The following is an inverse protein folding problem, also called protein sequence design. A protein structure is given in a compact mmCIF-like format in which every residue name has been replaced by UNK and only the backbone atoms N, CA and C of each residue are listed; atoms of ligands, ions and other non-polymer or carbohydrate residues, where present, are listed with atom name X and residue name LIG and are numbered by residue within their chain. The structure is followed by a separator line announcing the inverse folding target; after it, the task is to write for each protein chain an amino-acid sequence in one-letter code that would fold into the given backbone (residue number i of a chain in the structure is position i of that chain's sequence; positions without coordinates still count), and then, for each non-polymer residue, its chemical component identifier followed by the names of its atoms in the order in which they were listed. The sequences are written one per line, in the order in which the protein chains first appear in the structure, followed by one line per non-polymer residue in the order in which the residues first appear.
data_IF_274270316453
#
_entry.id   IF_274270316453
#
_cell.length_a   1.000
_cell.length_b   1.000
_cell.length_c   1.000
_cell.angle_alpha   90.00
_cell.angle_beta   90.00
_cell.angle_gamma   90.00
#
_symmetry.space_group_name_H-M   'P 1'
#
loop_
_entity.id
_entity.type
_entity.pdbx_description
1 polymer ?
#
# COMPACT_ATOMS: atom_id res chain seq x y z
N UNK A 1 8.96 -16.26 28.05
CA UNK A 1 9.73 -15.82 26.66
C UNK A 1 8.84 -15.96 25.99
N UNK A 2 7.88 -15.09 25.33
CA UNK A 2 7.45 -14.82 24.26
C UNK A 2 7.42 -16.23 23.26
N UNK A 3 6.61 -17.41 22.55
CA UNK A 3 7.44 -17.95 21.18
C UNK A 3 7.17 -17.55 20.17
N UNK A 4 5.79 -16.74 20.03
CA UNK A 4 6.39 -15.78 19.13
C UNK A 4 6.26 -14.22 19.44
N UNK A 5 6.76 -13.25 18.81
CA UNK A 5 6.52 -11.93 18.82
C UNK A 5 6.57 -11.34 17.95
N UNK A 6 5.66 -10.62 17.46
CA UNK A 6 5.10 -9.41 16.50
C UNK A 6 5.55 -8.26 16.58
N UNK A 7 5.84 -7.45 15.37
CA UNK A 7 6.45 -6.04 15.86
C UNK A 7 5.34 -5.00 14.67
N UNK A 8 4.13 -4.91 15.40
CA UNK A 8 3.18 -3.82 14.01
C UNK A 8 1.87 -5.15 14.10
N UNK A 9 0.77 -4.23 13.93
CA UNK A 9 -0.68 -4.42 14.80
C UNK A 9 -1.77 -4.60 12.90
N UNK A 10 -1.25 -4.35 11.61
CA UNK A 10 -1.99 -4.09 10.57
C UNK A 10 -1.66 -5.54 9.70
N UNK A 11 -1.98 -5.88 8.37
CA UNK A 11 -2.37 -6.76 7.44
C UNK A 11 -1.27 -8.14 7.68
N UNK A 12 -0.05 -7.68 7.85
CA UNK A 12 0.96 -8.64 7.92
C UNK A 12 0.74 -9.35 9.23
N UNK A 13 0.67 -8.63 10.40
CA UNK A 13 0.52 -9.23 11.71
C UNK A 13 -0.78 -9.87 11.74
N UNK A 14 -1.73 -9.66 11.19
CA UNK A 14 -3.07 -10.84 10.99
C UNK A 14 -2.75 -11.79 10.23
N UNK A 15 -2.31 -11.57 9.25
CA UNK A 15 -1.89 -12.94 8.46
C UNK A 15 -0.83 -13.44 9.18
N UNK A 16 -0.13 -13.31 9.59
CA UNK A 16 0.77 -14.32 10.93
C UNK A 16 -0.03 -15.12 11.92
N UNK A 17 -0.62 -14.24 12.44
CA UNK A 17 -1.36 -14.83 14.04
C UNK A 17 -2.30 -15.91 12.97
N UNK A 18 -3.06 -15.67 12.18
CA UNK A 18 -3.56 -16.48 11.44
C UNK A 18 -2.81 -17.32 11.23
N UNK A 19 -1.73 -17.28 10.47
CA UNK A 19 -1.15 -18.26 9.83
C UNK A 19 -0.32 -19.36 11.01
N UNK A 20 0.10 -18.45 12.33
CA UNK A 20 0.36 -19.72 13.50
C UNK A 20 -0.33 -20.05 13.94
N UNK A 21 -1.65 -19.54 13.78
CA UNK A 21 -2.79 -20.63 14.25
C UNK A 21 -3.66 -21.25 13.31
N UNK A 22 -3.23 -21.70 12.35
CA UNK A 22 -3.48 -23.06 11.07
C UNK A 22 -2.58 -23.93 12.13
N UNK A 23 -1.33 -23.78 12.30
CA UNK A 23 -0.18 -24.90 12.93
C UNK A 23 -0.18 -24.94 14.38
N UNK A 24 0.33 -24.31 15.60
CA UNK A 24 0.16 -23.79 16.42
C UNK A 24 -1.05 -23.20 17.17
N UNK A 25 -1.60 -24.45 18.27
CA UNK A 25 -2.97 -23.41 18.55
C UNK A 25 -2.77 -22.87 20.22
N UNK A 26 -1.55 -23.05 20.41
CA UNK A 26 -1.30 -22.71 22.01
C UNK A 26 0.22 -22.04 22.37
N UNK A 27 0.87 -21.81 21.43
CA UNK A 27 2.17 -20.81 21.67
C UNK A 27 1.71 -19.70 21.94
N UNK A 28 2.22 -18.88 22.89
CA UNK A 28 2.18 -17.40 22.86
C UNK A 28 2.61 -16.69 22.22
N UNK A 29 1.57 -16.02 21.58
CA UNK A 29 1.57 -14.58 20.88
C UNK A 29 1.62 -13.24 21.26
N UNK A 30 2.92 -12.33 21.02
CA UNK A 30 2.62 -10.96 21.51
C UNK A 30 2.64 -10.28 20.25
N UNK A 31 2.09 -9.19 20.48
CA UNK A 31 2.17 -8.21 19.45
C UNK A 31 2.20 -7.14 19.72
N UNK A 32 3.18 -6.02 19.70
CA UNK A 32 3.50 -4.61 20.02
C UNK A 32 3.02 -3.82 18.69
N UNK A 33 2.76 -2.67 18.93
CA UNK A 33 1.78 -1.87 17.69
C UNK A 33 2.05 -0.54 19.05
N UNK A 34 2.98 0.11 18.23
CA UNK A 34 3.01 2.09 17.78
C UNK A 34 1.60 2.36 17.68
N UNK A 35 0.66 2.37 17.30
CA UNK A 35 -0.43 2.79 17.13
C UNK A 35 -1.48 2.87 18.24
N UNK A 36 -2.19 3.45 19.22
CA UNK A 36 -2.91 2.90 20.14
C UNK A 36 -4.42 2.56 19.75
N UNK A 37 -4.72 1.89 18.25
CA UNK A 37 -5.71 1.43 17.58
C UNK A 37 -5.40 -0.36 17.45
N UNK A 38 -6.56 -0.82 17.08
CA UNK A 38 -6.61 -2.26 16.97
C UNK A 38 -6.80 -2.39 15.10
N UNK A 39 -6.50 -2.84 14.64
CA UNK A 39 -6.25 -3.20 13.52
C UNK A 39 -7.39 -2.69 12.50
N UNK A 40 -7.22 -1.88 12.01
CA UNK A 40 -8.17 -1.17 10.76
C UNK A 40 -7.85 -1.43 8.94
N UNK A 41 -8.46 -1.13 7.87
CA UNK A 41 -8.22 -0.83 7.02
C UNK A 41 -7.71 0.42 6.60
N UNK A 42 -5.88 0.83 6.32
CA UNK A 42 -5.61 2.18 5.75
C UNK A 42 -5.93 2.25 5.09
N UNK A 43 -6.64 1.79 3.55
CA UNK A 43 -7.50 1.99 2.29
C UNK A 43 -8.83 2.69 2.72
N UNK A 44 -9.77 2.54 3.60
CA UNK A 44 -10.55 3.34 4.27
C UNK A 44 -10.15 4.27 4.94
N UNK A 45 -9.48 4.73 5.29
CA UNK A 45 -9.32 6.15 5.82
C UNK A 45 -9.56 7.26 5.16
N UNK A 46 -9.42 7.24 3.95
CA UNK A 46 -10.71 8.54 2.85
C UNK A 46 -11.77 8.60 2.85
N UNK A 47 -12.03 7.06 3.00
CA UNK A 47 -13.56 6.96 3.22
C UNK A 47 -13.83 7.84 4.34
N UNK A 48 -13.54 7.31 5.25
CA UNK A 48 -13.86 7.95 6.82
C UNK A 48 -13.77 9.41 7.28
N UNK A 49 -12.62 9.94 6.26
CA UNK A 49 -12.15 11.18 6.41
C UNK A 49 -13.46 11.77 5.62
N UNK A 50 -14.15 11.53 4.33
CA UNK A 50 -15.22 11.86 4.05
C UNK A 50 -16.58 11.71 4.25
N UNK A 51 -16.11 11.08 5.42
CA UNK A 51 -17.76 10.59 5.79
C UNK A 51 -18.56 9.26 5.26
N UNK A 52 -18.07 8.59 4.46
CA UNK A 52 -18.77 7.51 3.35
C UNK A 52 -18.89 6.22 4.39
N UNK A 53 -17.81 6.18 5.09
CA UNK A 53 -17.99 5.24 6.55
C UNK A 53 -18.06 5.61 7.80
N UNK A 54 -18.24 4.83 8.93
CA UNK A 54 -18.20 5.30 10.39
C UNK A 54 -16.57 4.13 10.69
N UNK A 55 -16.24 5.23 11.61
CA UNK A 55 -15.22 4.90 12.36
C UNK A 55 -15.25 3.14 12.75
N UNK A 56 -16.19 2.31 13.06
CA UNK A 56 -16.10 0.99 13.56
C UNK A 56 -16.08 0.29 12.04
N UNK A 57 -16.72 0.55 11.31
CA UNK A 57 -16.68 0.12 9.91
C UNK A 57 -15.38 -0.43 9.19
N UNK A 58 -13.94 0.78 9.93
CA UNK A 58 -12.58 0.69 9.40
C UNK A 58 -12.20 -0.35 9.83
N UNK A 59 -12.70 -1.05 10.94
CA UNK A 59 -11.79 -1.86 12.02
C UNK A 59 -11.82 -3.28 10.71
N UNK A 60 -10.76 -3.49 10.77
CA UNK A 60 -10.68 -5.02 10.66
C UNK A 60 -10.36 -5.87 11.10
N UNK A 61 -9.76 -5.87 12.36
CA UNK A 61 -10.19 -6.87 13.56
C UNK A 61 -10.09 -6.28 14.71
N UNK A 62 -11.61 -6.92 14.97
CA UNK A 62 -11.79 -6.05 16.63
C UNK A 62 -10.96 -7.44 17.78
N UNK A 63 -11.33 -6.65 19.03
CA UNK A 63 -10.70 -7.32 20.07
C UNK A 63 -10.97 -9.11 19.95
N UNK A 64 -12.48 -9.33 19.53
CA UNK A 64 -12.67 -10.61 19.51
C UNK A 64 -11.94 -11.95 18.64
N UNK A 65 -10.92 -11.25 17.69
CA UNK A 65 -9.60 -11.68 17.00
C UNK A 65 -8.70 -11.84 17.92
N UNK A 66 -8.35 -11.02 18.47
CA UNK A 66 -7.34 -11.34 19.35
C UNK A 66 -7.39 -11.98 20.82
N UNK A 67 -8.72 -12.52 21.28
CA UNK A 67 -8.89 -12.92 22.13
C UNK A 67 -9.69 -14.26 21.98
N UNK A 68 -9.97 -14.59 20.41
CA UNK A 68 -9.29 -16.12 20.02
C UNK A 68 -8.73 -16.81 19.83
N UNK A 69 -7.48 -16.03 19.29
CA UNK A 69 -6.30 -16.15 18.92
C UNK A 69 -4.85 -16.36 20.22
N UNK A 70 -5.87 -16.10 21.04
CA UNK A 70 -4.95 -15.84 22.57
C UNK A 70 -4.00 -15.00 22.28
N UNK A 71 -3.76 -13.59 21.98
CA UNK A 71 -2.86 -12.73 21.42
C UNK A 71 -2.89 -11.79 22.75
N UNK A 72 -1.88 -11.83 22.95
CA UNK A 72 -1.24 -10.58 24.41
C UNK A 72 -0.75 -9.09 23.07
N UNK A 73 -2.09 -8.59 22.88
CA UNK A 73 -2.03 -7.13 22.62
C UNK A 73 -1.67 -5.80 23.16
N UNK A 74 -0.45 -5.54 22.75
CA UNK A 74 0.57 -4.13 23.47
C UNK A 74 0.11 -3.11 22.94
N UNK A 75 -0.96 -2.48 22.79
CA UNK A 75 -1.34 -1.03 22.15
C UNK A 75 -0.28 0.29 22.44
N UNK A 76 -0.10 0.81 21.83
CA UNK A 76 0.74 2.37 22.33
C UNK A 76 2.01 1.60 22.37
N UNK A 77 2.45 0.73 21.90
CA UNK A 77 4.07 0.13 22.25
C UNK A 77 4.97 0.13 21.11
N UNK A 78 6.23 0.86 21.21
CA UNK A 78 6.11 1.22 20.04
C UNK A 78 8.01 0.67 19.91
N UNK A 79 8.57 -0.39 19.76
CA UNK A 79 9.49 -0.90 19.58
C UNK A 79 10.37 -0.11 19.01
N UNK A 80 11.82 0.00 19.96
CA UNK A 80 12.81 1.26 19.30
C UNK A 80 14.46 0.54 19.79
N UNK A 81 14.34 -0.89 19.42
CA UNK A 81 15.59 -1.81 19.47
C UNK A 81 15.09 -3.10 19.67
N UNK A 82 16.41 -3.78 18.63
CA UNK A 82 15.85 -5.43 18.22
C UNK A 82 17.52 -6.03 18.84
N UNK A 83 17.59 -6.77 19.09
CA UNK A 83 18.76 -7.83 19.75
C UNK A 83 18.51 -8.97 19.32
N UNK A 84 18.87 -9.27 17.91
CA UNK A 84 18.87 -10.81 18.03
C UNK A 84 19.63 -11.86 18.57
N UNK A 85 20.55 -11.21 19.24
CA UNK A 85 21.53 -12.77 19.82
C UNK A 85 21.06 -12.89 21.27
N UNK A 86 20.73 -11.85 22.03
CA UNK A 86 19.82 -12.01 23.12
C UNK A 86 18.30 -12.47 22.93
N UNK A 87 17.91 -11.80 21.83
CA UNK A 87 16.17 -12.66 21.47
C UNK A 87 15.40 -12.06 22.08
N UNK A 88 15.49 -10.37 22.21
CA UNK A 88 14.70 -9.17 22.67
C UNK A 88 14.29 -8.21 21.83
N UNK A 89 13.23 -7.81 22.09
CA UNK A 89 13.18 -6.32 21.58
C UNK A 89 12.92 -5.27 22.75
N UNK A 90 13.10 -4.27 22.50
CA UNK A 90 13.22 -2.97 23.55
C UNK A 90 12.16 -2.52 22.97
N UNK A 91 11.11 -1.73 23.43
CA UNK A 91 10.31 -0.46 23.87
C UNK A 91 10.52 0.46 24.35
N UNK A 92 9.75 1.34 23.98
CA UNK A 92 9.93 2.60 24.37
C UNK A 92 9.50 3.15 25.92
N UNK A 93 10.06 3.58 26.56
CA UNK A 93 10.02 2.88 28.05
C UNK A 93 11.20 2.30 28.91
N UNK A 94 12.11 1.47 28.33
CA UNK A 94 12.33 0.32 28.46
C UNK A 94 11.79 -0.90 28.37
N UNK A 95 10.99 -1.06 27.95
CA UNK A 95 10.32 -2.79 28.56
C UNK A 95 10.41 -3.59 27.54
N UNK A 96 11.37 -4.97 28.01
CA UNK A 96 11.82 -6.13 27.31
C UNK A 96 10.74 -6.88 27.04
N UNK A 97 10.73 -7.05 26.03
CA UNK A 97 10.24 -8.44 25.35
C UNK A 97 11.30 -9.59 24.79
N UNK A 98 11.55 -10.52 25.71
CA UNK A 98 11.88 -11.67 25.35
C UNK A 98 11.18 -12.58 24.10
N UNK A 99 11.92 -13.15 23.24
CA UNK A 99 11.19 -14.11 21.98
C UNK A 99 11.78 -15.04 21.78
N UNK A 100 11.43 -16.55 20.94
CA UNK A 100 11.93 -17.46 20.25
C UNK A 100 12.15 -17.06 19.15
N UNK A 101 10.77 -16.25 18.29
CA UNK A 101 10.50 -16.30 16.95
C UNK A 101 10.10 -14.64 16.92
N UNK A 102 10.67 -13.89 16.06
CA UNK A 102 10.00 -12.89 15.89
C UNK A 102 9.83 -12.63 14.28
N UNK A 103 8.36 -11.84 14.40
CA UNK A 103 8.28 -10.81 13.28
C UNK A 103 8.49 -9.50 13.15
N UNK A 104 9.13 -8.94 12.66
CA UNK A 104 9.21 -7.52 12.03
C UNK A 104 7.94 -7.30 10.83
N UNK A 105 7.09 -6.39 11.39
CA UNK A 105 5.69 -6.41 10.76
C UNK A 105 5.67 -4.62 11.08
N UNK A 106 6.12 -3.91 10.71
CA UNK A 106 6.44 -2.50 11.00
C UNK A 106 5.98 -1.23 10.11
N UNK A 107 6.02 -1.88 8.84
CA UNK A 107 4.85 -1.02 7.58
C UNK A 107 6.67 -0.09 7.14
N UNK A 108 5.66 1.09 6.79
CA UNK A 108 6.11 2.41 6.65
C UNK A 108 5.79 3.55 7.13
N UNK A 109 6.60 5.03 7.07
CA UNK A 109 5.76 6.01 7.59
C UNK A 109 5.92 6.69 6.38
N UNK A 110 5.41 8.08 6.01
CA UNK A 110 5.57 9.04 5.30
C UNK A 110 6.94 10.04 5.62
N UNK A 111 7.20 10.31 4.05
CA UNK A 111 8.49 10.98 4.10
C UNK A 111 8.09 12.21 4.68
N UNK A 112 8.94 12.61 5.73
CA UNK A 112 8.87 13.93 5.96
C UNK A 112 10.19 14.90 5.04
N UNK A 113 9.38 16.18 4.25
CA UNK A 113 9.73 16.99 3.41
C UNK A 113 10.16 18.21 4.23
N UNK A 114 12.01 18.50 4.43
CA UNK A 114 12.53 19.49 5.01
C UNK A 114 12.46 20.94 3.37
N UNK A 115 11.19 21.26 3.98
CA UNK A 115 10.88 22.52 3.13
C UNK A 115 11.29 23.41 4.22
N UNK A 116 11.31 25.10 3.46
CA UNK A 116 11.51 26.47 4.01
C UNK A 116 10.12 26.47 4.75
N UNK A 117 10.23 26.87 6.00
CA UNK A 117 8.99 26.83 6.76
C UNK A 117 8.32 26.05 7.69
N UNK A 118 8.87 24.87 7.72
CA UNK A 118 8.05 23.06 8.14
C UNK A 118 7.82 23.74 9.68
N UNK A 119 7.38 23.01 10.40
CA UNK A 119 7.23 23.05 12.09
C UNK A 119 6.09 23.57 12.20
N UNK A 120 5.00 24.25 11.14
CA UNK A 120 4.16 25.25 11.76
C UNK A 120 3.06 24.48 12.05
N UNK A 121 1.65 25.01 12.37
CA UNK A 121 0.44 24.25 12.60
C UNK A 121 -0.59 24.24 10.90
N UNK A 122 -1.08 23.18 10.96
CA UNK A 122 -1.59 22.90 9.46
C UNK A 122 -0.95 21.91 8.80
N UNK A 123 0.36 22.14 9.25
CA UNK A 123 0.86 20.85 8.40
C UNK A 123 0.41 19.20 8.60
N UNK A 124 0.14 18.53 7.87
CA UNK A 124 -0.53 17.09 8.25
C UNK A 124 0.14 16.19 7.51
N UNK A 125 0.48 14.82 7.26
CA UNK A 125 0.32 13.41 6.71
C UNK A 125 -1.30 13.24 6.73
N UNK A 126 -0.93 12.37 5.48
CA UNK A 126 -2.56 11.60 5.79
C UNK A 126 -2.48 10.32 5.61
N UNK A 127 -2.03 9.20 6.37
CA UNK A 127 -1.16 7.62 6.86
C UNK A 127 -1.95 7.14 7.77
N UNK A 128 -2.20 7.41 8.73
CA UNK A 128 -2.88 6.49 9.56
C UNK A 128 -4.17 7.37 10.48
N UNK A 129 -4.66 6.31 11.11
CA UNK A 129 -5.99 7.06 11.61
C UNK A 129 -6.09 8.23 12.62
N UNK A 130 -4.74 8.19 13.62
CA UNK A 130 -4.45 9.78 13.86
C UNK A 130 -4.47 11.22 12.96
N UNK A 131 -3.99 10.80 11.70
CA UNK A 131 -3.73 11.85 11.27
C UNK A 131 -5.34 12.13 10.96
N UNK A 132 -6.00 11.55 9.88
CA UNK A 132 -7.92 11.44 9.70
C UNK A 132 -8.48 12.10 10.93
N UNK A 133 -8.04 11.67 11.95
CA UNK A 133 -8.95 11.90 13.46
C UNK A 133 -8.82 13.53 13.37
N UNK A 134 -7.48 14.08 13.82
CA UNK A 134 -6.88 15.46 13.64
C UNK A 134 -7.57 16.09 12.20
N UNK A 135 -7.16 15.65 11.18
CA UNK A 135 -7.79 16.64 10.23
C UNK A 135 -9.33 16.85 10.32
N UNK A 136 -10.45 15.65 10.92
CA UNK A 136 -11.73 15.88 11.16
C UNK A 136 -11.37 17.01 12.23
N UNK A 137 -11.03 17.48 12.64
CA UNK A 137 -11.57 18.54 14.40
C UNK A 137 -10.51 19.91 13.18
N UNK A 138 -10.45 20.03 12.58
CA UNK A 138 -9.52 21.06 12.25
C UNK A 138 -9.78 21.50 10.82
N UNK A 139 -10.80 20.94 9.78
CA UNK A 139 -11.41 21.18 8.69
C UNK A 139 -12.34 22.07 8.64
N UNK A 140 -12.79 22.96 8.02
CA UNK A 140 -14.09 23.51 7.90
C UNK A 140 -14.03 23.44 6.27
N UNK A 141 -15.67 23.52 6.12
CA UNK A 141 -16.19 23.71 4.92
C UNK A 141 -15.46 25.34 4.49
N UNK A 142 -15.40 25.10 3.11
CA UNK A 142 -15.15 26.40 2.19
C UNK A 142 -13.25 26.65 2.42
N UNK A 143 -12.89 25.94 3.40
CA UNK A 143 -10.89 26.01 4.10
C UNK A 143 -10.64 25.91 2.27
N UNK A 144 -9.07 26.29 2.16
CA UNK A 144 -8.32 25.78 1.28
C UNK A 144 -6.98 24.41 1.67
N UNK A 145 -7.25 23.66 1.03
CA UNK A 145 -6.02 22.55 1.30
C UNK A 145 -5.23 22.98 0.07
N UNK A 146 -4.06 22.49 0.07
CA UNK A 146 -2.86 21.71 -0.68
C UNK A 146 -2.28 20.56 -0.34
N UNK A 147 -2.38 19.73 -1.22
CA UNK A 147 -1.81 18.65 -1.35
C UNK A 147 -0.59 18.40 -1.96
N UNK A 148 -0.02 17.99 -1.05
CA UNK A 148 1.87 17.78 -1.79
C UNK A 148 1.83 16.18 -2.09
N UNK A 149 1.73 16.00 -3.43
CA UNK A 149 2.08 14.67 -4.28
C UNK A 149 0.69 14.11 -4.71
N UNK A 150 0.62 13.58 -6.38
CA UNK A 150 -0.06 13.49 -6.64
C UNK A 150 0.10 11.35 -7.03
N UNK A 151 0.59 10.96 -6.06
CA UNK A 151 0.68 9.68 -6.15
C UNK A 151 -0.45 9.21 -5.33
N UNK A 152 -1.20 8.04 -4.80
CA UNK A 152 -2.10 7.08 -4.19
C UNK A 152 -2.89 7.92 -3.28
N UNK A 153 -1.95 7.87 -2.33
CA UNK A 153 -2.06 8.40 -0.56
C UNK A 153 -2.65 10.01 -0.85
N UNK A 154 -1.79 10.87 -1.53
CA UNK A 154 -1.88 12.53 -1.89
C UNK A 154 -3.38 12.54 -2.91
N UNK A 155 -3.52 11.57 -3.89
CA UNK A 155 -5.17 11.71 -4.69
C UNK A 155 -6.08 11.14 -3.60
N UNK A 156 -6.31 10.32 -2.77
CA UNK A 156 -7.03 9.77 -2.05
C UNK A 156 -7.45 11.37 -0.34
N UNK A 157 -6.13 11.71 0.05
CA UNK A 157 -6.83 13.22 0.41
C UNK A 157 -7.28 14.34 -0.09
N UNK A 158 -6.65 14.22 -1.30
CA UNK A 158 -7.37 15.57 -1.93
C UNK A 158 -8.84 14.85 -2.02
N UNK A 159 -9.10 13.84 -2.46
CA UNK A 159 -10.98 13.61 -2.78
C UNK A 159 -11.34 13.49 -1.67
N UNK A 160 -11.13 12.98 -0.67
CA UNK A 160 -11.87 12.69 0.73
C UNK A 160 -11.51 14.70 1.02
N UNK A 161 -10.65 15.71 1.27
CA UNK A 161 -11.11 17.15 1.38
C UNK A 161 -12.12 17.11 0.59
N UNK A 162 -11.74 17.64 -0.66
CA UNK A 162 -12.76 17.95 -1.93
C UNK A 162 -14.07 17.71 -1.37
N UNK A 163 -14.57 16.64 -0.96
CA UNK A 163 -15.55 15.39 -0.89
C UNK A 163 -16.37 16.23 0.82
N UNK A 164 -15.50 16.69 1.32
CA UNK A 164 -15.54 17.66 2.50
C UNK A 164 -15.57 19.62 2.51
N UNK A 165 -15.86 19.36 1.10
CA UNK A 165 -16.02 20.91 0.56
C UNK A 165 -14.92 22.12 0.95
N UNK A 166 -13.78 22.17 0.92
CA UNK A 166 -12.23 22.19 0.78
C UNK A 166 -11.93 22.46 -0.91
N UNK A 167 -11.44 23.74 -1.28
CA UNK A 167 -10.88 24.35 -2.16
C UNK A 167 -8.91 23.63 -2.20
N UNK A 168 -9.30 22.18 -3.16
CA UNK A 168 -8.26 21.79 -2.96
C UNK A 168 -7.18 21.80 -4.30
N UNK A 169 -5.87 22.15 -4.14
CA UNK A 169 -4.95 22.01 -4.99
C UNK A 169 -3.75 20.56 -4.24
N UNK A 170 -3.74 20.22 -5.57
CA UNK A 170 -3.06 18.90 -5.97
C UNK A 170 -1.52 19.55 -6.33
N UNK A 171 -0.33 19.30 -5.88
CA UNK A 171 1.29 19.85 -6.52
C UNK A 171 1.80 18.65 -6.68
N UNK A 172 2.45 18.29 -8.19
CA UNK A 172 2.85 17.04 -8.14
C UNK A 172 4.11 17.22 -9.02
N UNK A 173 5.61 16.56 -8.50
CA UNK A 173 6.44 16.97 -9.18
C UNK A 173 7.12 16.36 -10.59
N UNK A 174 6.44 15.20 -10.94
CA UNK A 174 6.34 14.16 -11.50
C UNK A 174 5.64 14.81 -13.05
N UNK A 175 5.64 14.43 -14.27
CA UNK A 175 5.11 15.14 -15.34
C UNK A 175 3.06 14.84 -15.34
N UNK A 176 2.60 13.73 -14.66
CA UNK A 176 1.55 12.90 -14.85
C UNK A 176 1.15 12.60 -13.43
N UNK A 177 -0.10 12.53 -13.21
CA UNK A 177 -0.27 11.93 -12.07
C UNK A 177 -0.23 10.23 -11.47
N UNK A 178 -0.30 9.83 -10.84
CA UNK A 178 0.07 8.58 -10.51
C UNK A 178 1.23 7.96 -11.21
N UNK A 179 2.35 8.35 -11.78
CA UNK A 179 3.19 8.12 -12.58
C UNK A 179 4.02 6.57 -12.23
N UNK A 180 3.99 5.98 -10.75
CA UNK A 180 4.44 4.77 -10.71
C UNK A 180 3.54 3.64 -11.33
N UNK A 181 2.57 3.83 -11.63
CA UNK A 181 1.05 2.83 -11.93
C UNK A 181 0.42 2.98 -13.35
N UNK A 182 0.61 4.60 -13.68
CA UNK A 182 -0.37 5.06 -14.86
C UNK A 182 0.94 5.51 -15.97
N UNK A 183 0.52 4.92 -17.16
CA UNK A 183 0.91 5.53 -18.23
C UNK A 183 0.41 7.08 -18.52
N UNK A 184 1.32 8.13 -19.45
CA UNK A 184 0.42 9.29 -19.71
C UNK A 184 -0.63 9.58 -19.86
N UNK A 185 -0.95 8.65 -21.24
CA UNK A 185 -2.58 8.81 -21.75
C UNK A 185 -3.45 8.13 -20.50
N UNK A 186 -3.49 7.32 -19.75
CA UNK A 186 -4.04 7.07 -18.48
C UNK A 186 -4.18 7.68 -17.45
N UNK A 187 -3.13 8.41 -17.49
CA UNK A 187 -3.00 9.70 -16.57
C UNK A 187 -3.73 10.73 -17.08
N UNK A 188 -4.11 11.39 -17.90
CA UNK A 188 -4.94 12.42 -18.50
C UNK A 188 -6.18 12.23 -18.38
N UNK A 189 -6.60 10.83 -18.31
CA UNK A 189 -7.89 10.78 -18.18
C UNK A 189 -8.42 10.63 -16.62
N UNK A 190 -7.36 10.39 -16.22
CA UNK A 190 -7.70 10.57 -14.38
C UNK A 190 -7.60 12.14 -14.11
N UNK A 191 -6.66 12.70 -14.82
CA UNK A 191 -6.60 14.20 -14.23
C UNK A 191 -7.50 14.99 -15.11
N UNK A 192 -8.13 14.88 -15.90
CA UNK A 192 -9.43 15.46 -16.07
C UNK A 192 -10.90 15.40 -15.24
N UNK A 193 -10.85 13.98 -14.96
CA UNK A 193 -11.78 13.49 -13.98
C UNK A 193 -11.91 14.41 -12.43
N UNK A 194 -10.30 14.30 -12.13
CA UNK A 194 -10.42 15.13 -11.51
C UNK A 194 -10.48 16.92 -11.10
N UNK A 195 -10.03 17.37 -12.14
CA UNK A 195 -9.99 18.76 -12.34
C UNK A 195 -11.76 18.83 -12.91
N UNK A 196 -12.64 18.23 -13.50
CA UNK A 196 -13.98 18.27 -13.23
C UNK A 196 -14.83 18.50 -12.22
N UNK A 197 -14.01 17.72 -11.38
CA UNK A 197 -14.54 17.35 -9.51
C UNK A 197 -13.70 19.05 -9.22
N UNK A 198 -13.31 19.58 -9.56
CA UNK A 198 -13.27 21.27 -8.77
C UNK A 198 -11.69 20.93 -8.42
N UNK A 199 -11.09 19.97 -8.69
CA UNK A 199 -9.92 20.49 -7.86
C UNK A 199 -8.33 20.63 -8.26
N UNK A 200 -7.62 21.80 -8.78
CA UNK A 200 -7.03 21.91 -8.94
C UNK A 200 -5.59 20.91 -8.87
N UNK A 201 -5.04 20.89 -10.43
CA UNK A 201 -3.88 19.80 -10.63
C UNK A 201 -2.53 21.20 -11.23
N UNK A 202 -1.65 20.78 -10.43
CA UNK A 202 -0.22 21.24 -10.69
C UNK A 202 0.65 20.38 -11.47
N UNK A 203 1.10 19.88 -11.75
CA UNK A 203 2.61 19.12 -12.46
C UNK A 203 3.29 19.28 -12.89
N UNK A 204 4.68 18.75 -12.86
CA UNK A 204 5.78 19.32 -13.04
C UNK A 204 6.37 20.53 -11.93
N UNK A 205 5.85 20.87 -10.96
CA UNK A 205 6.54 21.50 -9.70
C UNK A 205 6.42 20.81 -8.56
N UNK A 206 7.09 21.29 -7.38
CA UNK A 206 7.45 21.20 -6.02
C UNK A 206 6.75 22.48 -4.98
N UNK A 207 6.69 22.02 -4.30
CA UNK A 207 6.65 22.91 -3.19
C UNK A 207 7.70 22.80 -2.44
N UNK A 208 8.48 24.34 -2.25
CA UNK A 208 9.85 24.94 -1.69
C UNK A 208 9.46 25.42 -0.20
N UNK A 209 8.24 26.56 -0.09
CA UNK A 209 8.45 27.29 1.07
C UNK A 209 7.02 26.86 1.40
N UNK A 210 6.90 27.18 2.71
CA UNK A 210 5.57 27.39 3.76
C UNK A 210 5.54 28.32 4.36
N UNK A 211 4.49 28.89 3.76
CA UNK A 211 4.43 30.65 3.98
C UNK A 211 3.91 30.91 5.50
N UNK A 212 3.27 32.31 6.17
CA UNK A 212 2.66 32.28 7.66
C UNK A 212 3.66 32.12 8.34
N UNK A 213 3.34 32.51 9.87
CA UNK A 213 4.03 32.90 11.15
C UNK A 213 4.01 31.81 12.04
N UNK A 214 2.90 31.18 12.70
CA UNK A 214 2.87 30.24 13.38
C UNK A 214 2.14 29.37 12.78
N UNK A 215 0.89 29.37 11.69
CA UNK A 215 0.63 28.41 11.07
C UNK A 215 0.66 28.76 9.73
N UNK A 216 0.17 28.05 8.96
CA UNK A 216 0.07 27.71 7.75
C UNK A 216 -0.34 28.54 6.75
N UNK A 217 -0.37 29.69 5.77
CA UNK A 217 -1.05 30.31 5.57
C UNK A 217 -1.06 30.58 3.69
N UNK A 218 -0.13 29.64 3.23
CA UNK A 218 -0.24 29.49 2.41
C UNK A 218 1.10 28.67 1.96
N UNK A 219 1.45 28.67 0.34
CA UNK A 219 2.67 27.30 0.10
C UNK A 219 3.14 28.28 -1.12
N UNK A 220 4.65 28.54 -1.23
CA UNK A 220 5.32 28.67 -2.83
C UNK A 220 6.04 27.52 -3.49
N UNK A 221 5.54 27.95 -4.52
CA UNK A 221 6.03 26.56 -5.72
C UNK A 221 7.66 27.18 -5.87
N UNK A 222 8.06 26.17 -6.71
CA UNK A 222 9.36 26.14 -7.45
C UNK A 222 9.08 27.15 -9.05
N UNK A 223 8.63 27.11 -9.16
CA UNK A 223 7.90 28.12 -10.54
C UNK A 223 7.41 29.81 -9.73
N UNK A 224 8.07 29.86 -8.57
CA UNK A 224 7.01 31.09 -7.67
C UNK A 224 5.82 31.57 -7.60
N UNK A 225 5.13 30.55 -8.14
CA UNK A 225 3.75 31.08 -7.42
C UNK A 225 3.71 31.01 -6.35
N UNK A 226 2.35 31.48 -5.58
CA UNK A 226 2.02 31.61 -4.74
C UNK A 226 0.41 30.82 -4.31
N UNK A 227 0.32 30.14 -3.95
CA UNK A 227 -0.78 29.20 -3.43
C UNK A 227 -1.24 29.77 -1.79
N UNK A 228 -2.35 30.38 -1.42
CA UNK A 228 -2.89 30.41 0.11
C UNK A 228 -3.42 28.89 0.12
N UNK A 229 -3.13 28.54 1.39
CA UNK A 229 -4.36 27.35 2.08
C UNK A 229 -3.89 27.33 3.31
N UNK A 230 -5.12 27.16 4.50
CA UNK A 230 -4.86 27.04 5.43
C UNK A 230 -4.71 25.50 6.16
N UNK A 231 -5.04 24.29 5.20
CA UNK A 231 -3.89 22.95 5.59
C UNK A 231 -3.13 22.48 4.88
N UNK A 232 -2.41 21.83 4.93
CA UNK A 232 -0.86 21.47 4.21
C UNK A 232 -1.05 19.63 4.48
N UNK A 233 -1.51 19.21 3.39
CA UNK A 233 -1.07 17.78 3.61
C UNK A 233 0.26 16.85 2.60
N UNK A 234 0.76 16.66 3.55
CA UNK A 234 2.21 16.19 2.91
C UNK A 234 2.36 14.28 2.19
N UNK A 235 2.15 14.37 1.17
CA UNK A 235 2.17 12.63 0.49
C UNK A 235 3.01 12.66 -0.32
N UNK A 236 4.24 12.66 -0.54
CA UNK A 236 5.33 12.89 -0.91
C UNK A 236 6.01 11.48 -0.72
N UNK A 237 5.23 10.38 -0.55
CA UNK A 237 5.84 9.29 -0.49
C UNK A 237 5.97 8.77 1.31
N UNK A 238 7.03 7.19 1.36
CA UNK A 238 6.57 6.71 2.30
C UNK A 238 8.11 5.66 2.56
N UNK A 239 8.74 5.56 3.19
CA UNK A 239 9.71 4.72 3.53
C UNK A 239 9.10 3.70 4.88
N UNK A 240 9.87 2.57 4.30
CA UNK A 240 9.95 1.30 5.60
C UNK A 240 10.63 1.45 6.92
N UNK A 241 9.81 1.47 8.04
CA UNK A 241 9.92 1.01 9.03
C UNK A 241 11.55 0.72 9.58
N UNK A 242 12.80 0.78 9.58
CA UNK A 242 13.70 -0.05 10.18
C UNK A 242 14.89 0.68 10.64
N UNK A 243 14.46 2.07 11.18
CA UNK A 243 15.79 2.36 11.84
C UNK A 243 16.07 1.89 13.61
N UNK A 244 14.64 1.33 14.10
CA UNK A 244 15.33 0.51 15.14
C UNK A 244 16.00 -0.48 14.90
N UNK A 245 16.35 -0.92 13.65
CA UNK A 245 17.59 -2.08 13.44
C UNK A 245 18.69 -1.87 13.09
N UNK A 246 19.12 -0.64 13.50
CA UNK A 246 20.42 -0.06 13.29
C UNK A 246 21.59 -0.80 13.91
N UNK A 247 21.01 -0.93 14.92
CA UNK A 247 22.51 -2.28 15.81
C UNK A 247 22.36 -3.77 15.94
N UNK A 248 21.34 -4.08 15.12
CA UNK A 248 20.76 -5.36 15.39
C UNK A 248 21.76 -6.27 14.58
N UNK A 249 22.05 -6.10 13.85
CA UNK A 249 23.08 -6.68 12.24
C UNK A 249 22.03 -7.48 11.12
N UNK A 250 20.28 -6.96 11.27
CA UNK A 250 19.65 -7.28 10.53
C UNK A 250 19.91 -6.60 9.23
N UNK A 251 20.32 -6.67 8.05
CA UNK A 251 20.72 -6.21 6.54
C UNK A 251 19.38 -5.68 6.18
N UNK A 252 19.71 -3.91 6.48
CA UNK A 252 18.60 -3.02 5.48
C UNK A 252 19.28 -2.69 4.13
N UNK A 253 18.05 -2.81 3.41
CA UNK A 253 18.66 -2.29 1.97
C UNK A 253 17.72 -0.70 1.91
N UNK A 254 16.84 -0.94 0.87
CA UNK A 254 15.07 -0.53 0.99
C UNK A 254 14.57 -0.65 1.80
N UNK A 255 14.30 -1.85 2.24
CA UNK A 255 13.49 -2.85 2.75
C UNK A 255 14.44 -3.85 3.68
N UNK A 256 14.02 -4.56 4.35
CA UNK A 256 14.62 -5.99 4.91
C UNK A 256 14.93 -6.78 4.36
N UNK A 257 15.68 -7.47 3.55
CA UNK A 257 15.96 -8.36 2.39
C UNK A 257 15.24 -9.81 3.23
N UNK A 258 14.33 -10.57 2.47
CA UNK A 258 14.28 -11.84 2.98
C UNK A 258 14.10 -12.79 2.17
N UNK A 259 14.46 -14.41 2.44
CA UNK A 259 13.81 -15.66 1.46
C UNK A 259 12.83 -16.03 1.15
N UNK A 260 12.54 -16.50 0.18
CA UNK A 260 11.05 -17.23 0.17
C UNK A 260 10.00 -17.61 1.08
N UNK A 261 10.52 -18.14 2.26
CA UNK A 261 10.28 -18.54 3.70
C UNK A 261 9.84 -17.11 4.61
N UNK A 262 9.91 -15.60 4.07
CA UNK A 262 9.76 -14.63 5.09
C UNK A 262 10.91 -14.24 5.76
N UNK A 263 12.04 -15.27 5.75
CA UNK A 263 13.23 -15.21 7.06
C UNK A 263 14.13 -14.37 6.69
N UNK A 264 14.56 -13.10 7.77
CA UNK A 264 16.08 -12.50 7.11
C UNK A 264 17.07 -13.71 6.95
N UNK A 265 18.28 -12.54 6.89
CA UNK A 265 19.66 -13.35 6.97
C UNK A 265 20.01 -13.57 8.88
N UNK A 266 18.77 -13.46 9.70
CA UNK A 266 19.21 -13.61 11.37
C UNK A 266 17.91 -14.80 11.58
N UNK A 267 18.75 -15.66 11.81
CA UNK A 267 17.70 -17.13 12.38
C UNK A 267 16.41 -16.88 12.70
N UNK A 268 15.13 -17.18 13.05
CA UNK A 268 14.38 -17.25 13.42
C UNK A 268 13.73 -15.99 13.49
N UNK A 269 14.30 -14.61 12.95
CA UNK A 269 13.94 -13.51 12.47
C UNK A 269 13.45 -13.60 11.15
N UNK A 270 11.82 -13.28 10.94
CA UNK A 270 11.09 -12.81 9.57
C UNK A 270 10.45 -11.60 9.85
N UNK A 271 10.32 -11.06 8.51
CA UNK A 271 10.00 -9.69 8.33
C UNK A 271 8.60 -10.07 7.18
N UNK A 272 7.88 -8.97 7.01
CA UNK A 272 6.59 -9.02 6.52
C UNK A 272 5.75 -7.47 6.14
N UNK A 273 5.27 -7.83 4.78
CA UNK A 273 4.32 -5.84 4.70
C UNK A 273 5.59 -5.08 4.47
N UNK A 274 5.02 -3.56 4.39
CA UNK A 274 5.72 -2.56 3.46
C UNK A 274 7.25 -2.40 4.20
N UNK A 275 7.40 -3.39 4.96
CA UNK A 275 8.97 -2.91 4.86
C UNK A 275 9.64 -3.82 4.69
N UNK A 276 9.43 -5.07 3.79
CA UNK A 276 10.28 -5.90 2.93
C UNK A 276 10.29 -5.69 1.76
N UNK A 277 11.92 -6.30 1.85
CA UNK A 277 12.24 -6.01 0.20
C UNK A 277 12.54 -7.77 -0.27
N UNK A 278 11.25 -7.86 -1.13
CA UNK A 278 11.12 -9.39 -0.92
C UNK A 278 11.01 -9.58 -2.80
N UNK A 279 11.02 -10.94 -3.52
CA UNK A 279 10.93 -10.96 -4.69
C UNK A 279 9.79 -11.05 -5.73
N UNK A 280 10.28 -10.20 -6.19
CA UNK A 280 9.03 -9.82 -7.38
C UNK A 280 9.30 -10.61 -8.87
N UNK A 281 8.45 -11.53 -9.01
CA UNK A 281 8.70 -12.95 -10.00
C UNK A 281 8.74 -12.21 -11.50
N UNK A 282 7.59 -10.76 -11.79
CA UNK A 282 7.76 -10.45 -12.93
C UNK A 282 9.11 -9.27 -13.28
N UNK A 283 9.62 -8.92 -12.21
CA UNK A 283 11.17 -7.60 -12.90
C UNK A 283 11.91 -8.37 -12.78
N UNK A 284 12.18 -9.81 -11.54
CA UNK A 284 12.96 -10.64 -11.36
C UNK A 284 14.09 -9.76 -10.48
N UNK A 285 13.63 -8.77 -9.45
CA UNK A 285 14.53 -8.64 -8.85
C UNK A 285 13.86 -8.57 -7.07
N UNK A 286 14.48 -8.04 -6.35
CA UNK A 286 14.16 -7.74 -4.47
C UNK A 286 13.23 -6.44 -4.81
N UNK A 287 12.03 -5.97 -4.28
CA UNK A 287 12.04 -4.88 -4.28
C UNK A 287 10.41 -4.84 -3.15
N UNK A 288 10.21 -3.64 -2.94
CA UNK A 288 9.34 -3.23 -1.69
C UNK A 288 7.81 -3.32 -2.49
N UNK A 289 7.06 -3.86 -2.16
CA UNK A 289 5.74 -4.25 -2.60
C UNK A 289 4.65 -3.67 -1.20
N UNK A 290 4.35 -2.45 -1.30
CA UNK A 290 3.69 -1.69 -0.27
C UNK A 290 2.62 -2.02 -0.92
N UNK A 291 1.35 -3.40 -0.66
CA UNK A 291 0.31 -3.14 -0.68
C UNK A 291 -0.34 -4.15 0.22
N UNK A 292 -1.35 -4.22 0.54
CA UNK A 292 -2.55 -4.64 1.32
C UNK A 292 -2.68 -6.60 1.70
N UNK A 293 -2.93 -6.86 0.36
CA UNK A 293 -2.69 -7.94 -0.12
C UNK A 293 -1.46 -9.12 0.24
N UNK A 294 -0.37 -8.64 -0.32
CA UNK A 294 0.65 -8.72 -0.11
C UNK A 294 1.54 -9.01 1.54
N UNK A 295 0.91 -7.77 1.95
CA UNK A 295 1.59 -7.72 3.15
C UNK A 295 1.11 -9.01 4.32
N UNK A 296 -0.42 -8.87 3.93
CA UNK A 296 -1.43 -10.43 4.36
C UNK A 296 -0.78 -11.37 3.96
N UNK A 297 -0.71 -12.10 2.48
CA UNK A 297 0.29 -13.13 2.03
C UNK A 297 1.29 -13.44 3.06
N UNK A 298 2.29 -12.76 3.06
CA UNK A 298 3.78 -12.85 3.46
C UNK A 298 3.58 -12.64 4.82
N UNK A 299 2.70 -12.12 5.93
CA UNK A 299 2.11 -12.47 6.81
C UNK A 299 2.04 -13.83 7.52
N UNK A 300 1.34 -14.88 6.59
CA UNK A 300 0.54 -15.88 6.82
C UNK A 300 1.55 -16.61 6.56
N UNK A 301 2.86 -16.52 5.54
CA UNK A 301 3.79 -17.72 5.33
C UNK A 301 4.55 -17.41 6.30
N UNK A 302 5.14 -16.03 7.07
CA UNK A 302 5.85 -15.90 7.93
C UNK A 302 5.50 -16.67 8.78
N UNK A 303 4.62 -16.34 9.52
CA UNK A 303 3.53 -17.25 10.68
C UNK A 303 3.53 -18.95 10.44
N UNK A 304 3.20 -18.92 9.25
CA UNK A 304 3.47 -20.74 9.34
C UNK A 304 4.48 -21.08 9.54
N UNK A 305 5.96 -20.06 9.16
CA UNK A 305 7.21 -21.18 9.13
C UNK A 305 7.77 -20.73 10.71
N UNK A 306 7.34 -19.84 11.09
CA UNK A 306 7.40 -19.49 12.52
C UNK A 306 6.80 -20.97 13.54
N UNK A 307 5.26 -21.19 13.16
CA UNK A 307 5.49 -22.35 13.89
C UNK A 307 5.97 -23.63 13.23
N UNK A 308 6.91 -23.95 12.18
CA UNK A 308 6.88 -24.82 11.95
C UNK A 308 6.74 -25.60 10.62
N UNK A 309 5.74 -25.26 10.56
CA UNK A 309 5.38 -25.31 9.11
C UNK A 309 5.92 -24.90 7.81
N UNK A 310 6.79 -25.67 7.02
CA UNK A 310 7.36 -24.84 5.13
C UNK A 310 6.15 -24.18 4.39
N UNK A 311 6.30 -23.52 4.39
CA UNK A 311 5.50 -22.73 3.09
C UNK A 311 6.41 -21.57 2.45
N UNK A 312 6.32 -21.55 1.35
CA UNK A 312 7.53 -20.86 0.31
C UNK A 312 6.45 -19.73 -0.53
N UNK A 313 6.51 -18.38 -0.64
CA UNK A 313 5.91 -17.33 -1.67
C UNK A 313 6.98 -17.50 -3.30
N UNK A 314 5.83 -17.25 -3.91
CA UNK A 314 6.49 -17.01 -5.08
C UNK A 314 6.59 -15.56 -5.59
N UNK A 315 6.57 -14.99 -4.63
CA UNK A 315 6.80 -13.10 -4.76
C UNK A 315 5.75 -12.62 -4.71
N UNK A 316 5.70 -11.40 -4.61
CA UNK A 316 4.46 -10.14 -4.88
C UNK A 316 5.03 -9.39 -6.33
N UNK A 317 3.79 -9.03 -6.77
CA UNK A 317 4.61 -7.80 -8.05
C UNK A 317 3.04 -6.70 -7.43
N UNK A 318 3.01 -5.23 -7.81
CA UNK A 318 2.70 -4.32 -8.01
C UNK A 318 1.05 -4.53 -8.70
N UNK A 319 0.04 -4.44 -7.80
CA UNK A 319 -1.17 -4.36 -8.34
C UNK A 319 -2.07 -3.56 -7.38
N UNK A 320 -3.03 -2.63 -8.13
CA UNK A 320 -4.14 -1.42 -7.29
C UNK A 320 -5.03 -1.62 -8.09
N UNK A 321 -6.17 -1.93 -7.10
CA UNK A 321 -8.14 -1.54 -7.50
C UNK A 321 -8.18 -0.24 -6.82
N UNK A 322 -8.25 0.67 -7.19
CA UNK A 322 -8.56 2.51 -6.91
C UNK A 322 -9.83 2.76 -7.51
N UNK A 323 -10.39 3.93 -7.07
CA UNK A 323 -11.41 4.38 -7.63
C UNK A 323 -11.12 6.11 -7.31
N UNK A 324 -11.53 6.92 -8.18
CA UNK A 324 -11.35 8.50 -7.68
C UNK A 324 -12.58 8.96 -8.75
N UNK A 325 -13.27 9.86 -7.48
CA UNK A 325 -14.56 10.49 -8.69
C UNK A 325 -15.49 9.24 -9.43
N UNK A 326 -15.58 8.50 -9.01
CA UNK A 326 -16.62 7.12 -9.47
C UNK A 326 -15.43 6.65 -11.36
N UNK A 327 -14.52 7.21 -10.89
CA UNK A 327 -13.70 6.24 -12.48
C UNK A 327 -12.86 4.72 -11.67
N UNK A 328 -13.10 4.07 -11.83
CA UNK A 328 -12.33 2.69 -11.50
C UNK A 328 -10.81 2.70 -12.23
N UNK A 329 -9.90 1.97 -11.79
CA UNK A 329 -8.54 1.59 -11.77
C UNK A 329 -8.08 0.97 -11.33
N UNK A 330 -7.65 -0.45 -12.42
CA UNK A 330 -6.97 -1.39 -12.21
C UNK A 330 -5.93 -1.44 -12.79
N UNK A 331 -4.41 -1.55 -12.08
CA UNK A 331 -3.65 -2.26 -12.43
C UNK A 331 -2.70 -3.22 -11.69
N UNK A 332 -2.04 -3.88 -12.96
CA UNK A 332 -1.43 -4.97 -12.08
C UNK A 332 0.23 -5.05 -13.43
N UNK A 333 1.02 -5.47 -12.25
CA UNK A 333 2.31 -5.88 -13.07
C UNK A 333 3.44 -4.57 -13.59
N UNK A 334 3.77 -4.93 -14.46
CA UNK A 334 4.67 -3.87 -15.24
C UNK A 334 4.15 -2.88 -15.47
N UNK A 335 4.62 -1.73 -15.68
CA UNK A 335 3.77 -0.30 -16.43
C UNK A 335 4.96 -0.06 -17.16
N UNK A 336 5.89 -0.05 -17.51
CA UNK A 336 7.27 -0.15 -18.65
C UNK A 336 7.65 -1.11 -19.39
N UNK A 337 7.84 -1.93 -20.29
CA UNK A 337 8.76 -2.90 -21.08
C UNK A 337 9.61 -2.14 -21.94
N UNK A 338 10.34 -2.77 -22.62
CA UNK A 338 11.62 -2.83 -23.17
C UNK A 338 11.18 -3.02 -24.77
N UNK A 339 12.08 -2.30 -25.48
CA UNK A 339 12.19 -2.46 -27.16
C UNK A 339 11.77 -4.07 -27.52
N UNK A 340 10.94 -4.44 -28.22
CA UNK A 340 10.59 -6.20 -28.90
C UNK A 340 9.40 -6.42 -27.64
N UNK A 341 8.75 -5.88 -27.12
CA UNK A 341 7.83 -6.47 -26.30
C UNK A 341 6.53 -5.48 -27.11
N UNK A 342 5.45 -6.42 -27.10
CA UNK A 342 3.99 -6.15 -27.32
C UNK A 342 2.95 -5.71 -26.39
N UNK A 343 2.52 -4.25 -27.37
CA UNK A 343 1.58 -3.22 -26.29
C UNK A 343 -0.07 -2.99 -27.13
N UNK A 344 -0.66 -3.65 -26.27
CA UNK A 344 -2.15 -3.79 -27.16
C UNK A 344 -2.87 -2.58 -26.16
N UNK A 345 -3.17 -1.60 -26.51
CA UNK A 345 -4.27 -0.31 -26.24
C UNK A 345 -5.79 -0.33 -27.01
N UNK A 346 -6.61 0.23 -25.99
CA UNK A 346 -8.06 0.44 -26.55
C UNK A 346 -8.18 1.47 -25.74
N UNK A 347 -8.89 2.74 -26.24
CA UNK A 347 -9.16 3.76 -25.69
C UNK A 347 -10.74 4.10 -26.45
N UNK A 348 -11.95 4.18 -25.56
CA UNK A 348 -12.74 5.21 -25.73
C UNK A 348 -13.30 6.19 -25.21
N UNK A 349 -13.53 7.36 -25.75
CA UNK A 349 -13.54 8.40 -25.00
C UNK A 349 -14.99 8.88 -24.74
N UNK A 350 -15.72 8.57 -25.38
CA UNK A 350 -17.26 8.39 -25.54
C UNK A 350 -17.78 7.61 -23.84
N UNK A 351 -17.15 6.43 -23.48
CA UNK A 351 -17.27 5.80 -22.15
C UNK A 351 -16.23 5.80 -21.48
N UNK A 352 -15.12 6.83 -21.57
CA UNK A 352 -14.39 7.09 -20.55
C UNK A 352 -13.34 5.85 -19.99
N UNK A 353 -13.27 4.67 -21.02
CA UNK A 353 -12.72 3.81 -20.90
C UNK A 353 -11.82 3.69 -21.67
N UNK A 354 -10.42 2.77 -20.80
CA UNK A 354 -8.77 2.77 -21.11
C UNK A 354 -8.25 1.29 -20.72
N UNK A 355 -7.90 0.39 -21.71
CA UNK A 355 -7.86 -0.58 -21.52
C UNK A 355 -6.00 -0.70 -22.20
N UNK A 356 -4.90 -1.58 -21.86
CA UNK A 356 -3.48 -1.27 -21.91
C UNK A 356 -2.70 -2.82 -21.13
N UNK A 357 -2.92 -3.21 -21.97
CA UNK A 357 -2.01 -4.73 -21.11
C UNK A 357 -0.74 -5.00 -22.37
N UNK A 358 0.56 -5.04 -21.67
CA UNK A 358 1.66 -5.48 -21.82
C UNK A 358 1.93 -7.37 -22.38
N UNK A 359 2.60 -7.43 -23.29
CA UNK A 359 3.26 -9.27 -23.32
C UNK A 359 4.84 -8.61 -23.70
N UNK A 360 5.00 -9.81 -22.84
CA UNK A 360 6.53 -9.86 -23.35
C UNK A 360 6.74 -11.54 -23.36
N UNK A 361 7.63 -12.15 -24.13
CA UNK A 361 7.71 -13.02 -24.47
C UNK A 361 6.88 -14.39 -24.60
N UNK A 362 5.57 -13.76 -25.14
CA UNK A 362 4.05 -14.79 -25.39
C UNK A 362 3.43 -14.88 -23.79
N UNK A 363 4.01 -13.59 -22.99
CA UNK A 363 3.13 -14.16 -21.71
C UNK A 363 2.81 -12.08 -21.24
N UNK A 364 1.39 -12.34 -20.91
CA UNK A 364 1.02 -11.33 -20.40
C UNK A 364 1.89 -10.65 -18.33
N UNK A 365 2.85 -9.55 -19.12
CA UNK A 365 3.31 -9.01 -17.93
C UNK A 365 3.02 -7.66 -17.14
N UNK A 366 1.85 -7.17 -17.66
CA UNK A 366 1.37 -5.67 -17.23
C UNK A 366 -0.12 -5.57 -17.98
N UNK A 367 -1.12 -4.67 -16.86
CA UNK A 367 -2.31 -4.22 -17.52
C UNK A 367 -2.17 -2.55 -16.93
N UNK A 368 -2.99 -2.15 -17.30
CA UNK A 368 -3.96 -0.91 -17.18
C UNK A 368 -5.51 -0.86 -17.38
N UNK A 369 -6.45 -0.80 -16.53
CA UNK A 369 -7.71 -1.17 -17.32
C UNK A 369 -8.56 -0.02 -16.59
N UNK A 370 -9.25 1.09 -17.08
CA UNK A 370 -9.71 2.12 -16.42
C UNK A 370 -11.13 2.19 -16.78
N UNK A 371 -12.51 2.56 -15.78
CA UNK A 371 -13.66 2.97 -16.30
C UNK A 371 -14.37 1.16 -16.14
N UNK A 372 -14.33 0.67 -17.79
CA UNK A 372 -15.28 -0.82 -17.18
C UNK A 372 -13.76 -1.74 -16.99
N UNK A 373 -13.91 -2.36 -15.83
CA UNK A 373 -12.81 -3.12 -15.22
C UNK A 373 -13.58 -4.90 -15.33
N UNK A 374 -14.34 -5.21 -15.87
CA UNK A 374 -14.63 -6.76 -15.64
C UNK A 374 -14.04 -7.68 -16.02
N UNK A 375 -13.11 -7.41 -16.30
CA UNK A 375 -11.81 -8.70 -16.67
C UNK A 375 -10.46 -8.13 -16.37
N UNK A 376 -10.73 -7.45 -15.39
CA UNK A 376 -9.12 -7.02 -14.65
C UNK A 376 -8.75 -8.10 -13.61
N UNK A 377 -9.57 -9.22 -13.11
CA UNK A 377 -9.61 -10.18 -12.14
C UNK A 377 -8.76 -11.40 -13.12
N UNK A 378 -9.46 -11.95 -14.64
CA UNK A 378 -8.78 -12.74 -15.09
C UNK A 378 -7.16 -12.43 -15.58
N UNK A 379 -6.96 -11.04 -16.20
CA UNK A 379 -6.03 -10.68 -16.54
C UNK A 379 -4.90 -10.45 -15.44
N UNK A 380 -4.92 -9.79 -14.11
CA UNK A 380 -4.18 -9.94 -12.84
C UNK A 380 -4.08 -11.64 -12.86
N UNK A 381 -5.05 -12.71 -12.39
CA UNK A 381 -4.87 -14.09 -12.14
C UNK A 381 -3.84 -14.60 -13.32
N UNK A 382 -3.36 -14.37 -14.90
CA UNK A 382 -2.64 -14.77 -16.27
C UNK A 382 -1.44 -13.63 -15.45
N UNK A 383 -1.32 -13.06 -15.18
CA UNK A 383 -0.29 -12.20 -14.94
C UNK A 383 0.49 -12.75 -13.76
N UNK A 384 -0.33 -13.21 -12.73
CA UNK A 384 0.32 -14.16 -11.55
C UNK A 384 0.52 -15.01 -11.96
N UNK A 385 0.42 -16.35 -12.73
CA UNK A 385 0.29 -17.32 -13.37
C UNK A 385 1.70 -17.50 -14.23
N UNK A 386 1.95 -16.43 -15.02
CA UNK A 386 2.86 -16.05 -16.14
C UNK A 386 2.46 -17.14 -17.54
N UNK A 387 0.97 -17.02 -17.28
CA UNK A 387 0.19 -17.35 -18.68
C UNK A 387 0.63 -16.88 -20.10
N UNK A 388 1.05 -18.18 -20.84
CA UNK A 388 1.05 -17.32 -22.58
C UNK A 388 -0.45 -16.60 -22.68
N UNK A 389 0.10 -15.67 -23.83
CA UNK A 389 -0.90 -14.97 -24.33
C UNK A 389 -1.42 -15.59 -25.42
N UNK A 390 -0.41 -16.68 -26.47
CA UNK A 390 -0.91 -17.06 -27.39
C UNK A 390 -2.27 -17.33 -28.00
N UNK A 391 -3.41 -17.72 -28.19
CA UNK A 391 -4.31 -18.25 -28.71
C UNK A 391 -5.46 -17.13 -27.93
N UNK A 392 -5.10 -16.39 -26.81
CA UNK A 392 -5.92 -15.25 -26.46
C UNK A 392 -5.88 -13.46 -27.06
N UNK A 393 -4.76 -13.70 -28.28
CA UNK A 393 -4.27 -12.26 -27.88
C UNK A 393 -5.46 -11.39 -28.87
N UNK A 394 -6.49 -11.97 -29.94
CA UNK A 394 -6.95 -11.21 -30.47
C UNK A 394 -8.73 -11.56 -29.25
N UNK A 395 -8.52 -11.99 -28.47
CA UNK A 395 -9.35 -11.85 -26.83
C UNK A 395 -8.81 -10.30 -26.11
N UNK A 396 -7.77 -10.78 -25.98
CA UNK A 396 -7.12 -9.59 -25.68
C UNK A 396 -7.23 -8.17 -26.41
N UNK A 397 -6.73 -8.12 -27.72
CA UNK A 397 -6.88 -7.26 -28.59
C UNK A 397 -8.17 -6.26 -28.52
N UNK A 398 -9.58 -7.10 -28.51
CA UNK A 398 -11.05 -6.76 -28.57
C UNK A 398 -11.49 -6.14 -26.87
N UNK A 399 -10.44 -6.56 -25.95
CA UNK A 399 -10.83 -6.46 -24.67
C UNK A 399 -12.15 -7.12 -24.08
N UNK A 400 -12.43 -8.06 -24.57
CA UNK A 400 -13.27 -9.30 -24.69
C UNK A 400 -12.98 -9.83 -23.90
N UNK A 401 -11.59 -10.51 -23.36
CA UNK A 401 -11.39 -11.86 -22.80
C UNK A 401 -12.47 -12.03 -21.40
N UNK A 402 -12.74 -13.17 -21.16
CA UNK A 402 -13.96 -13.28 -19.97
C UNK A 402 -12.77 -14.86 -19.88
N UNK A 403 -13.15 -15.49 -18.54
CA UNK A 403 -13.35 -17.09 -18.02
C UNK A 403 -13.34 -18.45 -19.27
N UNK A 404 -14.68 -17.81 -19.93
CA UNK A 404 -14.80 -18.88 -20.77
C UNK A 404 -14.00 -18.90 -21.71
N UNK A 405 -13.33 -17.54 -22.27
CA UNK A 405 -12.34 -18.39 -23.19
C UNK A 405 -10.66 -19.05 -22.58
N UNK A 406 -10.72 -18.84 -21.48
CA UNK A 406 -9.37 -19.84 -20.78
C UNK A 406 -9.72 -21.37 -21.07
N UNK A 407 -8.48 -22.08 -21.25
CA UNK A 407 -8.38 -23.50 -21.37
C UNK A 407 -9.25 -24.15 -20.12
N UNK A 408 -10.54 -25.21 -20.15
CA UNK A 408 -10.95 -25.51 -18.76
C UNK A 408 -10.46 -26.13 -17.85
N UNK A 409 -8.86 -26.94 -18.26
CA UNK A 409 -8.02 -26.87 -16.92
C UNK A 409 -7.37 -25.71 -15.50
N UNK A 410 -7.90 -24.70 -16.51
CA UNK A 410 -7.45 -22.92 -15.91
C UNK A 410 -8.64 -22.65 -15.20
N UNK A 411 -10.06 -22.75 -16.14
CA UNK A 411 -11.42 -22.70 -15.69
C UNK A 411 -11.68 -23.23 -14.40
N UNK A 412 -11.62 -24.42 -13.97
CA UNK A 412 -11.14 -25.56 -12.44
C UNK A 412 -10.76 -24.71 -11.32
N UNK A 413 -9.45 -24.55 -11.55
CA UNK A 413 -8.44 -23.71 -10.88
C UNK A 413 -9.57 -22.27 -10.61
N UNK A 414 -9.66 -21.87 -11.32
CA UNK A 414 -10.13 -20.17 -11.15
C UNK A 414 -11.30 -20.46 -10.09
N UNK A 415 -12.19 -20.87 -10.21
CA UNK A 415 -13.66 -21.67 -10.02
C UNK A 415 -13.92 -22.33 -8.81
N UNK A 416 -12.75 -23.32 -8.03
CA UNK A 416 -12.25 -23.55 -6.96
C UNK A 416 -12.12 -25.10 -6.99
N UNK A 417 -12.77 -25.94 -8.34
CA UNK A 417 -13.08 -27.51 -8.07
C UNK A 417 -11.83 -28.06 -7.30
N UNK A 418 -10.81 -27.09 -6.79
CA UNK A 418 -9.67 -28.14 -6.61
C UNK A 418 -8.94 -27.27 -5.48
N UNK A 419 -9.64 -25.62 -4.69
CA UNK A 419 -9.12 -25.27 -3.85
C UNK A 419 -9.44 -25.42 -2.04
N UNK A 420 -10.19 -26.91 -1.71
CA UNK A 420 -11.03 -26.60 -0.61
C UNK A 420 -10.67 -28.02 -0.23
N UNK A 421 -9.03 -28.57 -0.17
CA UNK A 421 -9.12 -29.58 0.70
C UNK A 421 -8.37 -28.93 2.05
#
# INVERSE_FOLDING_TARGET
MNDYLIIGNSAAATGAIEGIRTVDKKGDITVLSEEAHLCYSRPLISYFLAGKVDGEKIIYRGRDFYSKNKVNLHLGSRAIEVDPDKKVVTSEGGREYPYQKLLIATGSSPLALLLKGSGKKGQHFFYNLNDVYHLKEIIKEGDSAVVVGGGLIGLKAAEALSLKGLKVTVVEKTPYLLSSILNQASATILEERIRKSGIRVIVNNTVEEITGTDKVEGVILGSGERISCTTLVLAAGVKPNTSFLENSGIPVNRGIPVNEKMETQREGVYAAGDVVEGWDPLSENKRVVPIWPAAYCQGLIAGKNMAGHPMKSSGEFPRNSISFFGLNIITAGLLEVNSGEEEIINYNEDKNTYYRVLIKDNRLVGMIKMGDIKEAGVLTWMIKKKMPAGDLKEKLKSGSLNPVHLPESIRSILYGEEGVK
#
